data_IF_400900819197
#
_entry.id   IF_400900819197
#
_cell.length_a   1.000
_cell.length_b   1.000
_cell.length_c   1.000
_cell.angle_alpha   90.00
_cell.angle_beta   90.00
_cell.angle_gamma   90.00
#
_symmetry.space_group_name_H-M   'P 1'
#
loop_
_entity.id
_entity.type
_entity.pdbx_description
1 polymer ?
#
# COMPACT_ATOMS: atom_id res chain seq x y z
N UNK A 1 5.34 -14.50 -1.14
CA UNK A 1 4.93 -13.87 0.45
C UNK A 1 4.06 -13.29 0.56
N UNK A 2 3.07 -13.52 1.30
CA UNK A 2 1.89 -12.58 1.27
C UNK A 2 2.21 -10.79 1.86
N UNK A 3 3.44 -10.85 2.98
CA UNK A 3 3.75 -9.53 3.12
C UNK A 3 5.24 -10.05 4.73
N UNK A 4 6.11 -8.98 5.04
CA UNK A 4 6.97 -9.33 5.48
C UNK A 4 6.43 -8.91 7.00
N UNK A 5 7.21 -8.98 8.20
CA UNK A 5 7.03 -8.30 9.49
C UNK A 5 8.08 -7.14 9.35
N UNK A 6 7.92 -6.26 10.20
CA UNK A 6 8.28 -5.10 10.56
C UNK A 6 10.13 -5.27 10.37
N UNK A 7 10.51 -6.35 11.16
CA UNK A 7 11.89 -6.56 11.74
C UNK A 7 12.63 -7.74 10.45
N UNK A 8 11.85 -8.27 9.45
CA UNK A 8 12.35 -8.89 7.98
C UNK A 8 12.31 -7.92 7.17
N UNK A 9 11.37 -6.83 7.20
CA UNK A 9 11.51 -5.86 6.13
C UNK A 9 12.55 -5.19 6.82
N UNK A 10 13.19 -4.37 7.69
CA UNK A 10 14.89 -3.58 8.13
C UNK A 10 15.62 -4.99 7.67
N UNK A 11 15.43 -6.04 8.40
CA UNK A 11 16.35 -7.27 8.00
C UNK A 11 17.13 -7.58 6.19
N UNK A 12 16.39 -6.86 5.69
CA UNK A 12 16.11 -6.86 4.28
C UNK A 12 16.60 -5.33 3.04
N UNK A 13 17.12 -4.43 4.93
CA UNK A 13 16.74 -3.42 4.10
C UNK A 13 15.90 -2.54 3.05
N UNK A 14 15.04 -2.96 3.58
CA UNK A 14 13.59 -2.02 3.08
C UNK A 14 12.99 -0.82 3.63
N UNK A 15 13.86 -0.75 4.46
CA UNK A 15 13.62 0.88 5.45
C UNK A 15 12.26 1.51 5.64
N UNK A 16 11.09 0.54 6.03
CA UNK A 16 9.97 0.99 6.21
C UNK A 16 9.55 1.87 6.91
N UNK A 17 10.49 3.17 7.58
CA UNK A 17 11.10 4.47 8.40
C UNK A 17 11.05 5.65 7.56
N UNK A 18 11.42 5.42 6.01
CA UNK A 18 11.90 5.91 5.26
C UNK A 18 10.27 6.76 4.35
N UNK A 19 9.33 5.87 4.54
CA UNK A 19 8.31 6.21 3.66
C UNK A 19 7.08 6.62 4.91
N UNK A 20 6.30 8.12 4.38
CA UNK A 20 5.69 9.17 4.68
C UNK A 20 4.70 8.33 4.98
N UNK A 21 3.50 8.95 6.52
CA UNK A 21 2.83 8.03 6.73
C UNK A 21 1.79 8.92 6.35
N UNK A 22 1.86 10.15 5.97
CA UNK A 22 0.24 10.91 5.38
C UNK A 22 0.79 11.02 3.30
N UNK A 23 0.02 9.74 2.91
CA UNK A 23 -0.15 9.84 1.52
C UNK A 23 -0.83 11.26 0.49
N UNK A 24 -0.26 11.40 -0.29
CA UNK A 24 -1.24 12.81 -0.68
C UNK A 24 -2.27 12.57 -0.98
N UNK A 25 -3.26 13.60 -1.24
CA UNK A 25 -4.84 13.02 -1.58
C UNK A 25 -5.08 13.48 -2.87
N UNK A 26 -6.02 12.65 -3.53
CA UNK A 26 -6.45 12.69 -5.13
C UNK A 26 -5.93 11.17 -5.52
N UNK A 27 -5.70 11.46 -6.85
CA UNK A 27 -5.62 10.25 -8.03
C UNK A 27 -3.78 10.09 -8.50
N UNK A 28 -3.32 9.25 -8.60
CA UNK A 28 -1.89 9.47 -8.99
C UNK A 28 -1.55 7.29 -9.73
N UNK A 29 -0.38 7.74 -9.68
CA UNK A 29 0.51 6.28 -10.15
C UNK A 29 1.15 6.27 -9.03
N UNK A 30 1.46 5.07 -8.50
CA UNK A 30 2.52 3.99 -7.36
C UNK A 30 3.18 2.59 -7.66
N UNK A 31 4.29 2.67 -7.72
CA UNK A 31 4.69 1.41 -7.55
C UNK A 31 4.90 0.76 -6.25
N UNK A 32 4.03 -0.68 -5.90
CA UNK A 32 4.18 -1.20 -4.87
C UNK A 32 5.23 -2.07 -4.59
N UNK A 33 6.13 -1.81 -3.49
CA UNK A 33 7.59 -1.80 -3.99
C UNK A 33 7.84 -3.05 -2.76
N UNK A 34 7.12 -3.00 -1.35
CA UNK A 34 6.69 -4.06 -0.31
C UNK A 34 5.55 -4.11 0.70
N UNK A 35 5.54 -4.99 1.48
CA UNK A 35 3.93 -5.20 2.09
C UNK A 35 4.46 -5.78 3.52
N UNK A 36 4.16 -5.03 4.45
CA UNK A 36 4.16 -5.02 5.97
C UNK A 36 2.99 -5.18 6.76
N UNK A 37 2.58 -6.55 7.73
CA UNK A 37 2.11 -6.42 8.49
C UNK A 37 2.00 -5.60 9.48
N UNK A 38 0.73 -4.71 9.73
CA UNK A 38 0.82 -3.78 10.85
C UNK A 38 0.56 -4.42 12.20
N UNK A 39 0.70 -3.19 13.19
CA UNK A 39 0.75 -3.82 14.81
C UNK A 39 -0.76 -3.87 14.74
N UNK A 40 -2.00 -3.76 13.56
CA UNK A 40 -3.55 -3.82 14.07
C UNK A 40 -3.93 -4.50 12.68
N UNK A 41 -4.88 -4.77 12.80
CA UNK A 41 -5.85 -5.87 11.41
C UNK A 41 -5.60 -4.55 10.34
N UNK A 42 -4.50 -4.42 10.11
CA UNK A 42 -3.71 -3.81 8.78
C UNK A 42 -2.85 -4.32 8.03
N UNK A 43 -2.84 -4.21 7.26
CA UNK A 43 -1.50 -4.39 6.00
C UNK A 43 -0.86 -2.96 5.50
N UNK A 44 0.18 -2.92 5.60
CA UNK A 44 0.87 -1.31 5.48
C UNK A 44 1.68 -1.82 3.86
N UNK A 45 1.00 -0.79 2.93
CA UNK A 45 1.68 -0.97 1.25
C UNK A 45 2.46 -0.09 1.21
N UNK A 46 3.68 -0.12 1.01
CA UNK A 46 4.49 0.93 0.46
C UNK A 46 4.95 1.11 -0.68
N UNK A 47 4.32 2.59 -1.14
CA UNK A 47 4.41 3.03 -2.35
C UNK A 47 5.46 3.75 -3.07
N UNK A 48 6.26 3.98 -3.97
CA UNK A 48 6.79 4.99 -4.72
C UNK A 48 6.46 5.72 -5.81
N UNK A 49 5.98 6.71 -5.91
CA UNK A 49 5.49 7.66 -7.36
C UNK A 49 6.69 7.15 -7.96
N UNK A 50 6.50 6.84 -8.96
CA UNK A 50 7.43 7.22 -10.41
C UNK A 50 8.06 8.02 -10.65
N UNK A 51 7.49 9.45 -11.25
CA UNK A 51 7.52 10.60 -11.84
C UNK A 51 8.47 11.42 -10.75
N UNK A 52 7.99 11.25 -9.16
CA UNK A 52 8.68 12.22 -8.19
C UNK A 52 9.75 11.38 -7.31
N UNK A 53 9.84 10.17 -7.45
CA UNK A 53 10.69 9.30 -6.55
C UNK A 53 9.92 9.72 -4.63
N UNK A 54 8.82 9.85 -4.67
CA UNK A 54 8.23 10.06 -3.20
C UNK A 54 7.45 8.96 -2.69
N UNK A 55 8.14 8.53 -1.23
CA UNK A 55 7.82 7.45 -1.07
C UNK A 55 7.16 7.38 0.46
N UNK A 56 5.40 6.95 0.38
CA UNK A 56 4.30 6.85 1.34
C UNK A 56 4.18 5.60 1.37
N UNK A 57 3.31 5.39 2.80
CA UNK A 57 2.47 3.88 3.03
C UNK A 57 0.98 4.38 2.94
N UNK A 58 0.15 3.34 2.55
CA UNK A 58 -0.96 3.15 2.72
C UNK A 58 -1.49 1.86 3.51
N UNK A 59 -2.74 2.11 4.49
CA UNK A 59 -3.09 0.51 5.30
C UNK A 59 -3.95 0.05 4.34
N UNK A 60 -4.53 -0.71 3.66
CA UNK A 60 -5.24 -1.89 3.44
C UNK A 60 -6.18 -2.69 4.65
N UNK A 61 -7.20 -2.77 4.51
CA UNK A 61 -7.91 -3.10 5.54
C UNK A 61 -8.46 -4.41 5.12
N UNK A 62 -8.78 -5.59 6.42
CA UNK A 62 -9.50 -6.68 6.19
C UNK A 62 -11.35 -6.27 6.27
N UNK A 63 -12.11 -6.39 5.31
CA UNK A 63 -13.59 -6.25 5.52
C UNK A 63 -14.12 -7.74 5.98
N UNK A 64 -13.45 -8.59 5.17
CA UNK A 64 -14.02 -10.35 5.54
C UNK A 64 -13.34 -10.88 6.48
N UNK A 65 -12.17 -10.51 6.38
CA UNK A 65 -11.57 -11.36 7.84
C UNK A 65 -10.51 -11.81 6.99
N UNK A 66 -10.62 -12.45 5.48
CA UNK A 66 -9.75 -12.86 5.14
C UNK A 66 -8.72 -11.88 3.73
N UNK A 67 -9.31 -10.99 3.28
CA UNK A 67 -8.97 -9.93 2.02
C UNK A 67 -8.22 -8.58 2.51
N UNK A 68 -7.24 -8.56 2.59
CA UNK A 68 -6.68 -6.55 2.94
C UNK A 68 -6.92 -6.13 1.45
N UNK A 69 -7.82 -5.38 1.58
CA UNK A 69 -8.34 -4.26 0.22
C UNK A 69 -7.94 -2.76 0.30
N UNK A 70 -8.30 -1.96 -0.52
CA UNK A 70 -8.66 -0.65 -0.39
C UNK A 70 -10.51 -0.75 -0.12
N UNK A 71 -10.75 0.20 -0.32
CA UNK A 71 -12.35 0.24 0.35
C UNK A 71 -13.31 0.10 -1.03
N UNK A 72 -12.71 0.13 -1.89
CA UNK A 72 -13.52 -0.55 -2.97
C UNK A 72 -13.38 -2.27 -3.30
N UNK A 73 -12.74 -2.58 -2.83
CA UNK A 73 -12.42 -4.41 -2.36
C UNK A 73 -12.13 -4.86 -3.50
N UNK A 74 -11.98 -4.21 -4.47
CA UNK A 74 -11.22 -4.84 -6.29
C UNK A 74 -10.26 -5.67 -6.32
N UNK A 75 -9.03 -5.34 -5.62
CA UNK A 75 -7.44 -5.68 -5.36
C UNK A 75 -7.26 -6.56 -3.70
N UNK A 76 -7.38 -7.72 -3.33
CA UNK A 76 -6.67 -7.89 -2.29
C UNK A 76 -4.73 -8.17 -2.68
N UNK A 77 -4.57 -7.16 -1.73
CA UNK A 77 -3.31 -6.62 -1.69
C UNK A 77 -2.28 -7.42 -0.95
N UNK A 78 -3.22 -8.32 0.13
CA UNK A 78 -2.54 -9.56 0.54
C UNK A 78 -1.85 -10.53 0.01
N UNK A 79 -2.24 -10.65 -1.64
CA UNK A 79 -1.41 -11.83 -2.48
C UNK A 79 -0.23 -11.42 -2.78
N UNK A 80 0.41 -12.98 -3.50
CA UNK A 80 1.53 -12.71 -3.55
C UNK A 80 2.02 -12.45 -4.90
N UNK A 81 2.99 -11.59 -4.85
CA UNK A 81 3.11 -11.53 -6.68
C UNK A 81 2.77 -10.01 -7.23
N UNK A 82 2.51 -9.16 -6.00
CA UNK A 82 1.54 -7.80 -6.08
C UNK A 82 3.02 -6.57 -6.43
N UNK A 83 4.00 -7.07 -5.77
CA UNK A 83 5.20 -5.98 -5.47
C UNK A 83 5.65 -5.46 -6.67
N UNK A 84 6.39 -4.81 -6.69
CA UNK A 84 7.11 -4.33 -8.49
C UNK A 84 5.56 -3.78 -9.43
N UNK A 85 4.61 -4.11 -8.69
CA UNK A 85 3.34 -3.69 -9.67
C UNK A 85 3.16 -2.05 -9.36
N UNK A 86 2.97 -1.84 -11.13
CA UNK A 86 2.04 -0.20 -11.16
C UNK A 86 0.85 -0.34 -11.17
N UNK A 87 0.28 0.44 -10.30
CA UNK A 87 -1.15 1.24 -9.59
C UNK A 87 -1.73 2.60 -9.96
N UNK A 88 -2.69 3.09 -10.35
CA UNK A 88 -3.53 3.67 -9.68
C UNK A 88 -4.11 3.86 -8.34
N UNK A 89 -3.79 4.69 -7.72
CA UNK A 89 -4.26 4.68 -6.38
C UNK A 89 -5.14 5.81 -6.14
N UNK A 90 -6.65 5.76 -5.59
CA UNK A 90 -7.32 6.97 -5.16
C UNK A 90 -7.32 7.02 -3.46
N UNK A 91 -6.90 8.11 -3.04
CA UNK A 91 -6.54 8.45 -1.73
C UNK A 91 -7.60 9.65 -1.35
N UNK A 92 -8.73 9.77 -0.48
CA UNK A 92 -9.19 10.77 -0.09
C UNK A 92 -8.99 10.92 1.53
N UNK A 93 -9.90 11.67 1.54
CA UNK A 93 -10.36 11.60 3.73
C UNK A 93 -11.55 11.20 3.77
N UNK A 94 -11.39 10.45 4.95
CA UNK A 94 -12.34 10.07 5.64
C UNK A 94 -13.43 11.09 6.38
N UNK A 95 -14.18 10.57 7.18
CA UNK A 95 -15.26 11.62 7.99
C UNK A 95 -14.21 12.05 9.25
N UNK A 96 -13.19 11.88 9.44
CA UNK A 96 -12.49 12.17 10.67
C UNK A 96 -11.40 13.12 9.68
N UNK A 97 -11.64 13.03 8.34
CA UNK A 97 -10.53 14.58 7.76
C UNK A 97 -8.84 13.54 7.96
N UNK A 98 -8.94 12.25 8.03
CA UNK A 98 -7.39 11.14 7.76
C UNK A 98 -7.57 10.49 6.49
N UNK A 99 -6.54 10.49 5.72
CA UNK A 99 -6.23 9.93 4.72
C UNK A 99 -6.52 8.56 4.81
N UNK A 100 -7.55 8.08 3.43
CA UNK A 100 -8.07 7.03 3.57
C UNK A 100 -7.85 5.96 1.73
N UNK A 101 -7.57 5.04 1.88
CA UNK A 101 -7.01 4.35 0.83
C UNK A 101 -9.15 3.93 0.22
N UNK A 102 -9.16 4.68 -0.77
CA UNK A 102 -10.54 4.47 -1.38
C UNK A 102 -10.55 3.31 -2.54
N UNK A 103 -9.33 3.44 -3.65
CA UNK A 103 -9.69 2.47 -4.15
C UNK A 103 -7.88 2.12 -5.19
N UNK A 104 -8.36 1.01 -5.47
CA UNK A 104 -6.96 0.72 -6.50
C UNK A 104 -6.98 -0.06 -7.75
N UNK A 105 -6.84 0.09 -8.76
CA UNK A 105 -6.69 -0.22 -9.84
C UNK A 105 -5.02 -0.59 -10.26
N UNK A 106 -5.29 -1.66 -11.19
CA UNK A 106 -3.57 -2.49 -11.48
C UNK A 106 -3.53 -1.86 -12.78
N UNK A 107 -2.59 -1.29 -13.15
CA UNK A 107 -2.11 -1.04 -14.48
C UNK A 107 -1.16 -1.65 -15.09
N UNK A 108 -0.29 -1.92 -14.54
CA UNK A 108 0.91 -3.12 -15.54
C UNK A 108 1.87 -3.40 -14.50
N UNK A 109 3.06 -4.66 -14.44
CA UNK A 109 3.90 -5.13 -13.67
C UNK A 109 4.89 -4.54 -14.54
N UNK A 110 6.07 -4.39 -13.76
CA UNK A 110 7.44 -3.81 -14.61
C UNK A 110 8.23 -5.43 -15.55
N UNK A 111 8.04 -4.85 -16.82
CA UNK A 111 8.74 -6.14 -18.15
C UNK A 111 10.18 -6.41 -17.49
#
# INVERSE_FOLDING_TARGET
MRAFTYDQAVELGLEPRDYAYEPVIGEFEAVLDFKVWGKSINLQCFFTVPETGERFRVSAFREDGKHYTPKDGEIDFSEEGLEGGLYRLTIGKNKKGRAAWLAAEFLRNPM
#
